data_IF_189225926780
#
_entry.id   IF_189225926780
#
_cell.length_a   1.000
_cell.length_b   1.000
_cell.length_c   1.000
_cell.angle_alpha   90.00
_cell.angle_beta   90.00
_cell.angle_gamma   90.00
#
_symmetry.space_group_name_H-M   'P 1'
#
loop_
_entity.id
_entity.type
_entity.pdbx_description
1 polymer ?
#
# COMPACT_ATOMS: atom_id res chain seq x y z
N UNK A 1 -22.61 13.55 13.50
CA UNK A 1 -22.30 13.24 12.02
C UNK A 1 -21.31 12.20 12.21
N UNK A 2 -20.55 11.62 11.26
CA UNK A 2 -19.27 10.92 11.09
C UNK A 2 -18.11 10.96 10.49
N UNK A 3 -17.13 10.42 10.66
CA UNK A 3 -15.93 10.82 10.39
C UNK A 3 -15.63 9.46 9.60
N UNK A 4 -15.31 9.51 8.49
CA UNK A 4 -14.43 8.28 8.16
C UNK A 4 -13.28 8.49 7.85
N UNK A 5 -12.51 7.62 9.11
CA UNK A 5 -10.75 7.81 9.08
C UNK A 5 -10.61 6.96 8.72
N UNK A 6 -9.51 7.30 7.83
CA UNK A 6 -8.76 5.87 7.13
C UNK A 6 -7.68 5.65 7.48
N UNK A 7 -7.23 4.72 7.85
CA UNK A 7 -6.14 4.18 8.62
C UNK A 7 -4.90 3.48 7.55
N UNK A 8 -3.63 3.94 7.79
CA UNK A 8 -3.14 2.57 7.06
C UNK A 8 -2.23 1.91 7.52
N UNK A 9 -1.61 1.32 6.99
CA UNK A 9 -0.83 -0.27 7.42
C UNK A 9 0.41 0.00 6.71
N UNK A 10 1.30 0.51 6.98
CA UNK A 10 2.80 0.42 6.33
C UNK A 10 3.26 -1.62 6.28
N UNK A 11 3.61 -1.95 5.61
CA UNK A 11 4.34 -3.56 5.84
C UNK A 11 5.51 -3.36 4.55
N UNK A 12 6.51 -3.92 4.75
CA UNK A 12 7.31 -4.51 4.14
C UNK A 12 7.86 -5.78 3.50
N UNK A 13 6.65 -6.86 3.94
CA UNK A 13 6.84 -8.33 3.32
C UNK A 13 5.65 -8.85 3.13
N UNK A 14 5.31 -9.71 2.26
CA UNK A 14 4.04 -10.61 2.64
C UNK A 14 3.81 -11.40 3.95
N UNK A 15 2.75 -10.79 4.84
CA UNK A 15 1.95 -11.37 6.04
C UNK A 15 0.30 -11.79 5.73
N UNK A 16 0.63 -12.71 5.59
CA UNK A 16 -1.25 -12.78 5.15
C UNK A 16 -1.77 -12.81 6.39
N UNK A 17 -1.28 -12.95 8.03
CA UNK A 17 -2.30 -13.08 8.69
C UNK A 17 -2.34 -11.72 9.01
N UNK A 18 -1.54 -10.87 9.25
CA UNK A 18 -1.68 -9.52 9.43
C UNK A 18 -2.78 -8.94 8.70
N UNK A 19 -2.96 -9.23 7.10
CA UNK A 19 -3.56 -8.54 6.02
C UNK A 19 -5.12 -9.74 6.09
N UNK A 20 -5.24 -10.41 6.85
CA UNK A 20 -6.13 -11.02 6.96
C UNK A 20 -7.32 -10.21 8.23
N UNK A 21 -6.47 -9.82 8.93
CA UNK A 21 -7.31 -9.54 10.67
C UNK A 21 -7.25 -8.44 10.32
N UNK A 22 -6.78 -7.07 9.31
CA UNK A 22 -7.21 -5.95 8.84
C UNK A 22 -8.83 -5.70 8.63
N UNK A 23 -9.04 -4.34 9.25
CA UNK A 23 -10.52 -4.09 8.90
C UNK A 23 -10.74 -3.78 7.73
N UNK A 24 -11.52 -3.21 7.10
CA UNK A 24 -11.65 -2.83 5.72
C UNK A 24 -11.54 -1.21 5.52
N UNK A 25 -11.43 -0.72 6.52
CA UNK A 25 -11.30 0.91 6.53
C UNK A 25 -9.72 1.00 6.52
N UNK A 26 -9.07 -0.09 6.90
CA UNK A 26 -7.25 -0.02 6.18
C UNK A 26 -7.09 -0.14 5.45
N UNK A 27 -5.89 0.52 4.41
CA UNK A 27 -5.36 0.81 3.53
C UNK A 27 -3.59 0.25 3.73
N UNK A 28 -3.47 -0.68 2.78
CA UNK A 28 -2.33 -1.12 2.96
C UNK A 28 -1.40 -0.03 2.15
N UNK A 29 0.07 -0.04 2.40
CA UNK A 29 1.09 0.70 1.65
C UNK A 29 2.26 -0.21 1.87
N UNK A 30 2.64 -1.32 0.96
CA UNK A 30 3.93 -1.61 0.54
C UNK A 30 5.03 -1.00 0.65
N UNK A 31 5.67 -0.76 1.59
CA UNK A 31 6.96 -0.19 1.57
C UNK A 31 8.20 -1.11 1.81
N UNK A 32 9.22 -1.77 1.00
CA UNK A 32 10.37 -2.19 0.97
C UNK A 32 11.24 -2.16 -0.55
N UNK A 33 12.50 -1.46 -0.34
CA UNK A 33 13.42 -0.88 -0.94
C UNK A 33 14.46 -2.10 -1.44
N UNK A 34 14.45 -2.61 -0.36
CA UNK A 34 15.87 -3.73 -0.19
C UNK A 34 15.42 -4.68 -0.99
N UNK A 35 14.41 -5.44 -1.18
CA UNK A 35 14.00 -7.17 -1.46
C UNK A 35 14.18 -7.09 -3.07
N UNK A 36 14.72 -7.63 -3.57
CA UNK A 36 14.82 -7.98 -5.19
C UNK A 36 13.10 -8.68 -6.10
N UNK A 37 12.75 -9.57 -4.87
CA UNK A 37 11.72 -10.58 -5.26
C UNK A 37 10.28 -9.63 -4.95
N UNK A 38 10.38 -8.59 -4.57
CA UNK A 38 9.01 -7.90 -3.87
C UNK A 38 7.88 -7.95 -4.77
N UNK A 39 8.08 -8.31 -6.23
CA UNK A 39 6.87 -8.23 -7.24
C UNK A 39 6.25 -9.42 -6.66
N UNK A 40 6.84 -10.96 -6.25
CA UNK A 40 5.84 -11.42 -5.86
C UNK A 40 4.82 -11.48 -4.80
N UNK A 41 5.44 -10.74 -3.37
CA UNK A 41 4.59 -10.43 -2.16
C UNK A 41 3.77 -9.41 -2.88
N UNK A 42 3.72 -8.69 -3.95
CA UNK A 42 3.02 -7.71 -4.33
C UNK A 42 2.17 -8.28 -4.39
N UNK A 43 1.88 -8.79 -5.68
CA UNK A 43 1.13 -9.59 -6.72
C UNK A 43 0.03 -10.59 -4.95
N UNK A 44 0.58 -11.25 -4.05
CA UNK A 44 -0.26 -11.74 -3.21
C UNK A 44 -0.43 -10.67 -2.33
N UNK A 45 -0.13 -10.19 -1.52
CA UNK A 45 -0.99 -9.13 -1.32
C UNK A 45 -1.97 -8.34 -1.85
N UNK A 46 -2.27 -8.04 -3.27
CA UNK A 46 -3.08 -7.52 -4.53
C UNK A 46 -4.37 -8.48 -4.41
N UNK A 47 -3.53 -9.76 -4.48
CA UNK A 47 -4.82 -10.47 -4.06
C UNK A 47 -5.22 -10.90 -3.47
N UNK A 48 -4.61 -10.66 -2.14
CA UNK A 48 -5.94 -10.82 -0.55
C UNK A 48 -6.64 -9.42 -0.60
N UNK A 49 -5.86 -8.06 -1.11
CA UNK A 49 -6.54 -6.88 -0.60
C UNK A 49 -7.87 -7.01 -1.45
N UNK A 50 -7.64 -7.37 -2.77
CA UNK A 50 -8.87 -7.53 -3.84
C UNK A 50 -9.98 -8.15 -2.94
N UNK A 51 -9.62 -9.49 -2.63
CA UNK A 51 -10.88 -10.40 -1.65
C UNK A 51 -11.36 -9.53 -0.66
N UNK A 52 -10.03 -9.03 -0.03
CA UNK A 52 -11.20 -7.93 1.42
C UNK A 52 -11.92 -6.78 1.25
N UNK A 53 -11.34 -6.41 -0.35
CA UNK A 53 -11.50 -4.84 -0.22
C UNK A 53 -10.98 -4.36 0.17
N UNK A 54 -9.56 -4.00 0.27
CA UNK A 54 -8.85 -3.17 0.75
C UNK A 54 -8.14 -2.38 -0.28
N UNK A 55 -7.67 -1.26 0.06
CA UNK A 55 -7.00 -0.50 -0.17
C UNK A 55 -5.75 -0.43 -0.71
N UNK A 56 -4.90 -0.70 -1.63
CA UNK A 56 -3.68 -0.95 -1.76
C UNK A 56 -2.71 0.08 -2.09
N UNK A 57 -1.45 0.32 -1.58
CA UNK A 57 -0.55 1.28 -2.61
C UNK A 57 0.90 0.64 -2.18
N UNK A 58 1.56 1.47 -3.24
CA UNK A 58 2.94 1.47 -3.18
C UNK A 58 3.70 2.51 -3.09
N UNK A 59 4.72 2.51 -2.16
CA UNK A 59 5.20 2.91 -2.00
C UNK A 59 6.60 3.83 -2.85
N UNK A 60 6.35 5.07 -3.36
CA UNK A 60 7.39 5.59 -3.94
C UNK A 60 7.37 4.79 -5.71
N UNK A 61 6.47 4.39 -5.96
CA UNK A 61 6.58 3.46 -7.07
C UNK A 61 5.59 3.91 -7.79
N UNK A 62 4.80 4.46 -8.92
CA UNK A 62 3.81 5.38 -9.36
C UNK A 62 3.75 4.16 -10.91
N UNK A 63 4.73 3.57 -11.63
CA UNK A 63 4.64 2.89 -12.72
C UNK A 63 4.52 1.67 -12.22
N UNK A 64 4.78 1.38 -11.23
CA UNK A 64 4.25 -0.08 -10.67
C UNK A 64 2.88 -0.37 -10.25
N UNK A 65 2.58 0.80 -9.45
CA UNK A 65 1.18 0.73 -9.23
C UNK A 65 0.07 0.65 -10.37
N UNK A 66 0.64 1.76 -11.28
CA UNK A 66 0.18 1.78 -12.78
C UNK A 66 -0.23 0.38 -13.17
N UNK A 67 1.07 -0.08 -13.69
CA UNK A 67 0.86 -1.33 -14.18
C UNK A 67 0.07 -2.41 -13.78
N UNK A 68 -0.04 -2.62 -11.98
CA UNK A 68 -0.58 -3.91 -11.69
C UNK A 68 -2.01 -3.49 -11.51
N UNK A 69 -2.22 -2.17 -11.66
CA UNK A 69 -3.74 -1.92 -11.22
C UNK A 69 -4.13 -1.81 -10.15
N UNK A 70 -3.15 -0.94 -9.29
CA UNK A 70 -3.31 -1.42 -7.70
C UNK A 70 -4.09 0.19 -7.30
N UNK A 71 -4.46 0.39 -6.42
CA UNK A 71 -5.42 2.10 -6.05
C UNK A 71 -4.43 3.27 -6.09
N UNK A 72 -3.15 2.90 -5.83
CA UNK A 72 -2.54 4.06 -6.37
C UNK A 72 -1.27 4.34 -5.62
N UNK A 73 -0.26 4.89 -5.47
CA UNK A 73 0.84 4.87 -4.82
C UNK A 73 1.18 5.97 -3.83
N UNK A 74 1.65 5.47 -2.90
CA UNK A 74 2.28 7.11 -1.16
C UNK A 74 3.36 7.50 -1.57
N UNK A 75 3.03 8.61 -1.71
CA UNK A 75 4.51 9.19 -1.87
C UNK A 75 4.53 9.90 -0.48
N UNK A 76 5.88 10.12 0.27
CA UNK A 76 5.88 10.63 1.37
C UNK A 76 6.27 11.88 1.31
N UNK A 77 5.29 12.90 2.09
CA UNK A 77 5.46 14.38 2.47
C UNK A 77 6.97 14.86 2.31
N UNK A 78 7.78 14.22 2.77
CA UNK A 78 8.96 14.80 2.34
C UNK A 78 9.23 15.63 1.18
N UNK A 79 8.44 15.43 0.79
CA UNK A 79 8.61 16.17 -1.05
C UNK A 79 8.04 17.20 -1.08
N UNK A 80 7.32 17.69 -0.27
CA UNK A 80 6.68 19.13 0.49
C UNK A 80 8.22 20.50 0.41
N UNK A 81 9.47 19.63 0.66
CA UNK A 81 10.48 20.59 1.09
C UNK A 81 10.93 21.33 0.08
N UNK A 82 10.59 20.85 -0.81
CA UNK A 82 10.78 21.66 -2.18
C UNK A 82 9.74 23.07 -1.67
N UNK A 83 9.84 23.39 -1.59
CA UNK A 83 9.21 23.97 -1.96
C UNK A 83 9.25 24.21 -2.16
N UNK A 84 9.62 23.46 -1.86
CA UNK A 84 9.38 23.29 -1.59
C UNK A 84 8.90 23.99 -1.90
N UNK A 85 8.75 23.53 -1.70
CA UNK A 85 8.98 23.15 -2.11
C UNK A 85 8.30 23.44 -1.99
#
# INVERSE_FOLDING_TARGET
HFYNFKFFCFIDYFNKNLINNLSNNVSIIYRNYSVKDHLKDIIKIKEICKKKKLKFYLSNDVKLAIKLNLDGAYIPSFNNKFGIS
#
